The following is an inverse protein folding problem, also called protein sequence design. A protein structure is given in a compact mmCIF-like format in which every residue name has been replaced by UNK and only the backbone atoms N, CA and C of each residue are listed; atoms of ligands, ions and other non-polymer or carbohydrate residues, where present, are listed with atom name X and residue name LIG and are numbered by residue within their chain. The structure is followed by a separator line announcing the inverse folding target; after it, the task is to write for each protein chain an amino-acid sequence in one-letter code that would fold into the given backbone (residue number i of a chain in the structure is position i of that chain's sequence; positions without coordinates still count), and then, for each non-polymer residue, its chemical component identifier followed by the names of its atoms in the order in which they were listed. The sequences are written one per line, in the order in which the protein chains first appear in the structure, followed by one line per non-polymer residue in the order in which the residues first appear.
data_IF_632673727205
#
_entry.id   IF_632673727205
#
_cell.length_a   1.000
_cell.length_b   1.000
_cell.length_c   1.000
_cell.angle_alpha   90.00
_cell.angle_beta   90.00
_cell.angle_gamma   90.00
#
_symmetry.space_group_name_H-M   'P 1'
#
loop_
_entity.id
_entity.type
_entity.pdbx_description
1 polymer ?
#
# COMPACT_ATOMS: atom_id res chain seq x y z
N UNK A 1 -5.35 -17.99 -17.01
CA UNK A 1 -5.21 -17.88 -15.46
C UNK A 1 -4.05 -17.34 -15.07
N UNK A 2 -4.18 -16.22 -14.75
CA UNK A 2 -3.28 -14.88 -14.09
C UNK A 2 -4.39 -13.33 -13.38
N UNK A 3 -4.78 -13.72 -11.78
CA UNK A 3 -5.54 -13.18 -11.53
C UNK A 3 -4.35 -12.92 -9.98
N UNK A 4 -2.53 -12.15 -10.95
CA UNK A 4 -2.04 -11.90 -9.92
C UNK A 4 -2.53 -10.10 -8.60
N UNK A 5 -2.29 -10.50 -7.89
CA UNK A 5 -2.94 -8.80 -6.86
C UNK A 5 -2.47 -7.75 -7.52
N UNK A 6 -3.10 -6.81 -8.58
CA UNK A 6 -2.74 -5.92 -9.25
C UNK A 6 -1.60 -5.11 -8.18
N UNK A 7 -0.60 -4.57 -7.91
CA UNK A 7 0.34 -3.82 -7.78
C UNK A 7 0.79 -3.10 -8.20
N UNK A 8 0.46 -1.80 -8.34
CA UNK A 8 1.02 -0.92 -8.99
C UNK A 8 2.74 -0.38 -8.61
N UNK A 9 3.37 -0.18 -9.59
CA UNK A 9 4.65 0.82 -9.24
C UNK A 9 5.09 1.85 -9.50
N UNK A 10 5.90 2.59 -9.29
CA UNK A 10 6.41 3.68 -9.18
C UNK A 10 7.79 3.93 -8.84
N UNK A 11 8.49 4.50 -9.13
CA UNK A 11 9.48 5.23 -9.21
C UNK A 11 9.80 6.75 -9.27
N UNK A 12 9.99 7.42 -8.27
CA UNK A 12 11.01 8.80 -8.26
C UNK A 12 12.24 8.91 -8.41
N UNK A 13 12.61 9.58 -9.31
CA UNK A 13 13.95 10.10 -9.14
C UNK A 13 14.15 11.40 -9.21
N UNK A 14 15.25 11.46 -7.54
CA UNK A 14 15.47 12.93 -7.43
C UNK A 14 16.05 13.53 -7.84
N UNK A 15 17.22 12.76 -8.81
CA UNK A 15 18.02 14.30 -9.43
C UNK A 15 17.85 14.39 -10.48
N UNK A 16 16.58 13.56 -11.41
CA UNK A 16 15.99 14.31 -12.79
C UNK A 16 14.57 14.76 -12.49
N UNK A 17 14.53 14.73 -11.09
CA UNK A 17 12.69 15.11 -10.23
C UNK A 17 11.69 14.26 -11.86
N UNK A 18 12.00 12.83 -11.97
CA UNK A 18 11.03 12.48 -12.56
C UNK A 18 10.45 11.27 -12.12
N UNK A 19 8.94 11.08 -12.03
CA UNK A 19 8.55 10.11 -11.75
C UNK A 19 8.33 9.04 -12.95
N UNK A 20 8.35 7.68 -12.96
CA UNK A 20 7.49 6.76 -13.58
C UNK A 20 6.56 6.14 -13.33
N UNK A 21 5.27 5.43 -13.58
CA UNK A 21 4.28 4.45 -13.07
C UNK A 21 4.53 3.41 -14.19
N UNK A 22 4.38 2.17 -13.36
CA UNK A 22 3.96 0.92 -14.36
C UNK A 22 2.98 1.09 -15.23
N UNK A 23 3.01 -0.25 -15.59
CA UNK A 23 0.81 0.21 -16.66
C UNK A 23 -0.10 -0.32 -15.87
N UNK A 24 0.81 -1.09 -15.15
CA UNK A 24 -0.37 -1.48 -13.95
C UNK A 24 -0.92 -0.39 -12.64
N UNK A 25 -0.27 0.66 -12.36
CA UNK A 25 -0.28 1.48 -11.49
C UNK A 25 -1.58 2.59 -12.37
N UNK A 26 -1.29 2.98 -13.59
CA UNK A 26 -2.10 3.10 -14.23
C UNK A 26 -3.73 2.69 -14.38
N UNK A 27 -3.62 1.57 -14.45
CA UNK A 27 -4.82 0.84 -14.65
C UNK A 27 -5.12 0.44 -13.71
N UNK A 28 -4.40 0.71 -12.32
CA UNK A 28 -5.19 0.68 -10.52
C UNK A 28 -5.65 1.71 -10.25
N UNK A 29 -5.24 2.68 -10.76
CA UNK A 29 -6.02 4.30 -10.46
C UNK A 29 -6.77 4.96 -11.19
N UNK A 30 -7.38 3.86 -12.42
CA UNK A 30 -7.93 4.57 -13.88
C UNK A 30 -7.44 5.77 -14.17
N UNK A 31 -6.21 5.70 -14.28
CA UNK A 31 -5.73 6.82 -14.48
C UNK A 31 -5.20 7.20 -16.60
N UNK A 32 -5.37 7.69 -16.92
CA UNK A 32 -4.92 7.55 -18.39
C UNK A 32 -3.36 7.51 -18.96
N UNK A 33 -3.27 6.92 -19.67
CA UNK A 33 -1.69 6.28 -20.22
C UNK A 33 -1.44 7.31 -21.62
N UNK A 34 -1.93 8.48 -21.78
CA UNK A 34 -1.74 9.22 -22.18
C UNK A 34 -1.30 10.64 -21.58
N UNK A 35 -1.76 10.31 -20.66
CA UNK A 35 -1.29 11.83 -19.48
C UNK A 35 0.41 11.25 -18.97
N UNK A 36 1.03 12.77 -18.98
CA UNK A 36 2.26 12.59 -18.09
C UNK A 36 1.72 12.44 -16.40
N UNK A 37 2.34 11.36 -15.79
CA UNK A 37 3.04 11.81 -14.33
C UNK A 37 3.55 12.64 -13.58
N UNK A 38 3.28 13.67 -12.52
CA UNK A 38 4.27 13.92 -12.10
C UNK A 38 4.83 14.08 -10.65
N UNK A 39 5.37 14.17 -9.80
CA UNK A 39 6.21 13.83 -8.37
C UNK A 39 5.12 13.97 -7.29
N UNK A 40 4.50 15.24 -7.56
CA UNK A 40 3.30 15.35 -6.66
C UNK A 40 1.86 14.78 -6.92
N UNK A 41 1.79 13.92 -8.26
CA UNK A 41 0.75 13.50 -8.83
C UNK A 41 -0.49 12.71 -7.71
N UNK A 42 0.32 11.68 -6.99
CA UNK A 42 -0.53 10.79 -6.26
C UNK A 42 -0.71 11.49 -5.09
N UNK A 43 -0.18 12.82 -4.56
CA UNK A 43 -1.07 13.47 -3.49
C UNK A 43 -2.01 14.35 -3.35
N UNK A 44 -2.26 14.51 -5.20
CA UNK A 44 -3.43 15.20 -5.81
C UNK A 44 -4.55 14.62 -5.45
N UNK A 45 -3.89 12.83 -5.64
CA UNK A 45 -5.48 12.29 -5.51
C UNK A 45 -5.87 12.05 -4.13
N UNK A 46 -5.49 12.31 -3.24
CA UNK A 46 -5.90 12.48 -1.76
C UNK A 46 -7.04 13.23 -1.52
N UNK A 47 -8.28 13.02 -1.19
CA UNK A 47 -9.31 14.36 -1.07
C UNK A 47 -9.09 15.12 0.06
N UNK A 48 -8.41 14.53 1.51
CA UNK A 48 -8.23 14.79 2.57
C UNK A 48 -7.25 14.97 2.77
N UNK A 49 -7.40 16.67 3.08
CA UNK A 49 -6.39 17.62 3.50
C UNK A 49 -5.53 17.22 4.64
N UNK A 50 -5.95 16.28 5.90
CA UNK A 50 -5.18 15.81 6.94
C UNK A 50 -4.72 14.80 6.44
N UNK A 51 -5.22 14.11 5.45
CA UNK A 51 -4.03 12.73 4.87
C UNK A 51 -3.37 13.34 4.03
N UNK A 52 -3.49 14.19 3.20
CA UNK A 52 -2.01 14.95 2.33
C UNK A 52 -1.56 14.81 2.91
N UNK A 53 -1.52 15.94 3.99
CA UNK A 53 -0.39 16.58 4.87
C UNK A 53 0.33 15.57 5.52
N UNK A 54 -0.12 14.69 6.49
CA UNK A 54 0.72 13.21 6.75
C UNK A 54 1.73 12.72 5.68
N UNK A 55 0.75 12.28 5.19
CA UNK A 55 1.40 11.93 3.70
C UNK A 55 2.94 12.59 2.95
N UNK A 56 2.69 13.62 2.88
CA UNK A 56 3.79 14.83 2.70
C UNK A 56 4.94 14.79 3.70
N UNK A 57 4.54 14.73 4.95
CA UNK A 57 5.38 14.55 6.08
C UNK A 57 6.14 13.64 6.04
N UNK A 58 5.64 12.36 5.79
CA UNK A 58 6.15 10.93 5.56
C UNK A 58 7.11 10.77 4.47
N UNK A 59 6.88 11.75 3.71
CA UNK A 59 7.81 11.71 1.97
C UNK A 59 8.73 12.57 2.72
N UNK A 60 8.62 13.54 3.27
CA UNK A 60 9.96 14.29 3.50
C UNK A 60 10.72 13.56 4.58
N UNK A 61 9.72 12.89 5.73
CA UNK A 61 10.69 12.21 6.24
C UNK A 61 11.90 10.79 6.20
N UNK A 62 10.89 9.75 4.87
CA UNK A 62 11.61 9.40 3.98
C UNK A 62 12.82 9.72 3.11
N UNK A 63 12.86 10.90 2.89
CA UNK A 63 13.93 11.86 2.23
C UNK A 63 15.12 12.13 3.28
N UNK A 64 14.54 12.72 3.75
CA UNK A 64 15.87 13.12 5.03
C UNK A 64 16.48 11.96 5.95
N UNK A 65 15.78 10.85 6.39
CA UNK A 65 15.88 9.75 7.18
C UNK A 65 15.77 8.62 6.16
N UNK A 66 15.30 8.32 5.48
CA UNK A 66 15.25 6.81 4.89
C UNK A 66 14.22 6.13 5.76
N UNK A 67 13.33 6.92 6.62
CA UNK A 67 12.31 5.85 6.73
C UNK A 67 11.17 5.33 6.15
N UNK A 68 11.10 3.99 6.10
CA UNK A 68 10.24 3.66 5.09
C UNK A 68 8.81 4.05 5.22
N UNK A 69 7.81 4.43 4.56
CA UNK A 69 6.23 4.07 4.58
C UNK A 69 5.70 2.91 4.10
N UNK A 70 4.44 2.62 5.44
CA UNK A 70 3.60 1.21 5.10
C UNK A 70 2.69 2.38 5.27
N UNK A 71 1.77 2.75 4.69
CA UNK A 71 0.15 3.23 5.61
C UNK A 71 -0.80 2.87 4.45
N UNK A 72 -1.66 2.69 4.84
CA UNK A 72 -3.21 2.62 4.41
C UNK A 72 -3.70 4.29 3.79
N UNK A 73 -3.77 4.43 2.37
CA UNK A 73 -4.47 5.68 2.20
C UNK A 73 -5.94 5.55 1.20
N UNK A 74 -6.65 7.05 1.12
CA UNK A 74 -7.61 6.89 0.45
C UNK A 74 -7.36 7.67 -1.04
N UNK A 75 -7.36 7.31 -2.07
CA UNK A 75 -7.27 7.79 -3.38
C UNK A 75 -9.07 8.01 -3.86
N UNK A 76 -9.06 9.01 -4.88
CA UNK A 76 -9.56 9.44 -5.88
C UNK A 76 -9.28 9.01 -7.09
N UNK A 77 -9.73 7.71 -7.92
CA UNK A 77 -8.96 7.13 -8.85
C UNK A 77 -10.06 8.28 -9.87
N UNK A 78 -9.00 8.10 -11.73
CA UNK A 78 -9.51 8.93 -12.43
C UNK A 78 -11.19 8.81 -13.05
N UNK A 79 -11.85 7.50 -12.56
CA UNK A 79 -13.77 7.47 -12.69
C UNK A 79 -14.33 8.45 -11.65
N UNK A 80 -13.18 8.96 -10.75
CA UNK A 80 -14.35 9.74 -9.43
C UNK A 80 -14.80 8.68 -8.63
N UNK A 81 -14.57 7.72 -8.96
CA UNK A 81 -14.49 6.77 -6.92
C UNK A 81 -12.90 6.85 -5.97
N UNK A 82 -13.52 6.74 -5.22
CA UNK A 82 -12.49 6.69 -3.92
C UNK A 82 -12.35 5.51 -3.73
N UNK A 83 -11.40 5.03 -3.85
CA UNK A 83 -10.75 3.51 -3.04
C UNK A 83 -9.32 3.70 -1.90
N UNK A 84 -9.48 2.76 -1.12
CA UNK A 84 -8.61 2.53 -0.11
C UNK A 84 -7.24 1.42 -0.64
N UNK A 85 -6.31 1.77 -0.67
CA UNK A 85 -4.88 1.71 -0.98
C UNK A 85 -3.64 1.51 0.45
N UNK A 86 -3.34 0.08 0.30
CA UNK A 86 -2.01 -0.11 0.76
C UNK A 86 -0.48 1.04 0.12
N UNK A 87 -0.18 1.68 0.70
CA UNK A 87 0.89 2.14 -0.02
C UNK A 87 2.45 2.04 0.71
N UNK A 88 3.34 1.45 -0.22
CA UNK A 88 4.66 1.18 0.60
C UNK A 88 5.63 2.09 -0.05
N UNK A 89 6.49 2.64 0.62
CA UNK A 89 7.40 3.58 -0.17
C UNK A 89 8.73 3.02 0.52
N UNK A 90 10.09 3.20 -0.42
CA UNK A 90 11.44 3.09 0.35
C UNK A 90 12.29 3.85 -0.66
N UNK A 91 13.44 4.51 0.28
CA UNK A 91 14.55 5.45 -0.67
C UNK A 91 15.75 4.72 -0.82
N UNK A 92 16.56 5.26 -1.47
CA UNK A 92 17.42 4.71 -2.02
C UNK A 92 18.93 5.61 -1.84
N UNK A 93 19.71 6.29 -1.39
CA UNK A 93 20.82 6.54 -0.75
C UNK A 93 22.06 6.40 -1.37
N UNK A 94 22.82 7.55 -1.97
CA UNK A 94 24.12 7.25 -2.40
C UNK A 94 24.65 8.60 -1.45
N UNK A 95 25.95 8.24 -0.84
CA UNK A 95 26.66 9.29 -0.01
C UNK A 95 25.86 9.79 1.30
N UNK A 96 25.11 9.27 1.56
CA UNK A 96 24.03 9.83 2.58
C UNK A 96 23.38 10.71 1.95
N UNK A 97 22.83 11.20 0.65
CA UNK A 97 22.03 11.59 -0.27
C UNK A 97 20.78 11.16 -0.25
N UNK A 98 19.56 11.30 -0.84
CA UNK A 98 18.45 10.19 -0.81
C UNK A 98 18.75 10.87 -2.68
N UNK A 99 18.49 9.90 -3.40
CA UNK A 99 18.99 9.31 -5.22
C UNK A 99 17.61 9.27 -5.59
N UNK A 100 16.63 8.51 -4.98
CA UNK A 100 15.64 7.72 -5.57
C UNK A 100 14.15 7.17 -4.15
N UNK A 101 13.34 7.22 -4.46
CA UNK A 101 12.36 6.77 -4.08
C UNK A 101 11.70 5.62 -5.13
N UNK A 102 10.90 4.72 -4.09
CA UNK A 102 9.98 3.45 -5.19
C UNK A 102 9.08 3.11 -4.31
N UNK A 103 8.22 3.02 -4.89
CA UNK A 103 6.91 2.24 -4.05
C UNK A 103 5.91 1.41 -4.74
N UNK A 104 5.15 0.87 -4.23
CA UNK A 104 3.98 0.12 -4.13
C UNK A 104 2.47 0.47 -4.36
N UNK A 105 1.63 0.53 -4.70
CA UNK A 105 -0.15 0.54 -4.33
C UNK A 105 -0.61 -0.38 -4.85
N UNK A 106 -1.40 -0.88 -3.74
CA UNK A 106 -2.24 -2.24 -3.80
C UNK A 106 -3.73 -1.70 -3.33
N UNK A 107 -4.63 -2.34 -3.80
CA UNK A 107 -5.95 -1.76 -3.69
C UNK A 107 -6.35 -2.91 -2.82
N UNK A 108 -6.89 -2.37 -1.77
CA UNK A 108 -6.90 -3.19 -0.29
C UNK A 108 -8.43 -4.10 -0.75
N UNK A 109 -9.13 -3.55 -1.30
CA UNK A 109 -10.30 -3.79 -1.85
C UNK A 109 -9.66 -5.38 -2.40
N UNK A 110 -9.33 -5.20 -3.84
CA UNK A 110 -8.60 -6.45 -4.54
C UNK A 110 -7.69 -7.30 -3.47
N UNK A 111 -7.13 -7.08 -2.47
CA UNK A 111 -6.55 -8.06 -1.52
C UNK A 111 -7.26 -8.82 -0.71
N UNK A 112 -8.67 -8.49 -0.52
CA UNK A 112 -9.81 -8.33 0.69
C UNK A 112 -10.44 -9.39 -0.15
N UNK A 113 -10.98 -9.54 -1.46
CA UNK A 113 -11.92 -10.10 -2.30
C UNK A 113 -10.76 -11.30 -2.67
N UNK A 114 -9.45 -11.17 -3.46
CA UNK A 114 -8.81 -12.55 -3.21
C UNK A 114 -8.31 -12.92 -2.37
N UNK A 115 -8.77 -12.62 -1.12
CA UNK A 115 -8.38 -13.37 0.09
C UNK A 115 -10.01 -14.42 0.79
N UNK A 116 -10.95 -13.22 -0.10
CA UNK A 116 -12.29 -14.16 0.55
C UNK A 116 -12.62 -15.46 -0.58
N UNK A 117 -12.38 -15.14 -1.76
CA UNK A 117 -12.00 -16.50 -2.94
C UNK A 117 -11.24 -17.29 -2.38
N UNK A 118 -10.00 -17.06 -2.13
CA UNK A 118 -8.98 -17.83 -1.50
C UNK A 118 -8.72 -18.51 0.14
N UNK A 119 -9.87 -18.63 0.46
CA UNK A 119 -9.86 -18.42 2.26
C UNK A 119 -10.00 -20.38 1.86
N UNK A 120 -10.50 -21.06 1.16
CA UNK A 120 -10.70 -22.05 1.01
C UNK A 120 -9.97 -23.16 0.17
N UNK A 121 -8.64 -22.70 -0.18
CA UNK A 121 -8.04 -23.15 -1.58
C UNK A 121 -6.56 -23.29 -0.78
N UNK A 122 -5.87 -24.56 -1.05
CA UNK A 122 -4.44 -25.21 -0.18
C UNK A 122 -3.78 -24.27 -0.85
N UNK A 123 -3.66 -23.53 -1.99
CA UNK A 123 -2.48 -22.45 -2.47
C UNK A 123 -2.61 -21.15 -1.77
N UNK A 124 -3.47 -21.22 -1.09
CA UNK A 124 -3.98 -19.81 0.23
C UNK A 124 -2.58 -19.99 1.07
N UNK A 125 -3.37 -21.37 2.17
CA UNK A 125 -2.26 -21.89 2.99
C UNK A 125 -1.45 -21.63 2.49
N UNK A 126 -0.42 -22.65 1.80
CA UNK A 126 1.01 -21.98 1.37
C UNK A 126 1.52 -20.65 1.16
N UNK A 127 0.57 -19.94 0.53
CA UNK A 127 1.28 -18.22 0.44
C UNK A 127 1.04 -18.09 2.18
N UNK A 128 0.39 -17.94 2.66
CA UNK A 128 -0.22 -17.24 4.03
C UNK A 128 0.92 -18.00 5.24
N UNK A 129 1.49 -19.43 4.53
CA UNK A 129 2.15 -19.91 5.46
C UNK A 129 3.77 -19.20 4.59
N UNK A 130 4.06 -18.79 3.83
CA UNK A 130 5.54 -18.20 3.14
C UNK A 130 5.51 -16.99 3.14
N UNK A 131 4.80 -15.97 2.77
CA UNK A 131 4.61 -14.51 3.70
C UNK A 131 5.11 -14.38 5.23
N UNK A 132 6.49 -13.60 4.86
CA UNK A 132 7.06 -14.03 6.52
C UNK A 132 6.10 -12.01 6.54
N UNK A 133 5.57 -11.32 5.83
CA UNK A 133 4.88 -10.16 6.02
C UNK A 133 3.15 -10.07 6.76
N UNK A 134 3.01 -9.46 7.82
CA UNK A 134 2.13 -9.20 7.87
C UNK A 134 0.96 -8.57 7.29
N UNK A 135 -0.31 -9.35 6.90
CA UNK A 135 -1.07 -8.53 5.61
C UNK A 135 -2.54 -9.14 6.77
N UNK A 136 -3.53 -7.90 6.93
CA UNK A 136 -4.85 -7.52 7.37
C UNK A 136 -5.56 -6.91 6.55
N UNK A 137 -6.88 -7.23 6.52
CA UNK A 137 -7.95 -7.17 5.77
C UNK A 137 -8.56 -6.51 7.04
N UNK A 138 -9.43 -4.76 6.80
CA UNK A 138 -9.92 -3.93 7.16
C UNK A 138 -11.47 -3.31 6.23
N UNK A 139 -12.22 -4.14 6.99
CA UNK A 139 -13.55 -3.53 6.75
C UNK A 139 -14.09 -2.18 7.20
N UNK A 140 -13.90 -0.93 6.37
CA UNK A 140 -14.36 0.29 6.31
C UNK A 140 -15.88 0.58 7.19
N UNK A 141 -17.08 -0.41 6.49
CA UNK A 141 -18.18 -0.04 6.49
C UNK A 141 -18.74 -0.51 8.01
N UNK A 142 -18.00 -1.73 8.56
CA UNK A 142 -17.96 -2.20 9.67
C UNK A 142 -17.02 -2.18 10.92
N UNK A 143 -15.77 -1.11 10.78
CA UNK A 143 -14.61 -0.55 11.33
C UNK A 143 -14.17 -1.29 12.19
N UNK A 144 -14.07 -2.41 11.26
CA UNK A 144 -12.98 -4.04 12.20
C UNK A 144 -12.45 -4.38 11.21
N UNK A 145 -11.13 -5.05 11.58
CA UNK A 145 -10.09 -5.92 10.97
C UNK A 145 -10.83 -7.35 11.01
N UNK A 146 -11.26 -7.92 9.62
CA UNK A 146 -11.84 -9.12 9.16
C UNK A 146 -11.21 -10.58 9.24
N UNK A 147 -9.41 -10.10 9.08
CA UNK A 147 -8.11 -11.40 9.15
C UNK A 147 -6.91 -10.55 9.16
N UNK A 148 -6.05 -11.03 9.67
CA UNK A 148 -4.65 -11.40 9.74
C UNK A 148 -3.82 -12.80 9.43
N UNK A 149 -2.80 -12.06 8.51
CA UNK A 149 -2.24 -13.37 7.92
C UNK A 149 -1.29 -14.00 9.39
N UNK A 150 -0.79 -15.73 9.17
CA UNK A 150 -0.41 -15.97 10.09
C UNK A 150 1.32 -15.60 10.26
N UNK A 151 1.91 -14.59 9.65
CA UNK A 151 2.86 -13.85 9.51
C UNK A 151 2.62 -12.72 10.92
N UNK A 152 1.29 -12.70 11.27
CA UNK A 152 1.02 -11.79 12.63
C UNK A 152 2.17 -12.43 13.45
N UNK A 153 1.70 -13.71 13.43
CA UNK A 153 2.45 -14.34 14.57
C UNK A 153 3.97 -14.44 14.79
N UNK A 154 4.36 -14.80 13.62
CA UNK A 154 5.56 -14.86 13.10
C UNK A 154 6.67 -13.39 13.70
N UNK A 155 6.15 -11.85 13.11
CA UNK A 155 6.70 -11.02 13.62
C UNK A 155 6.48 -10.12 14.81
N UNK A 156 5.01 -10.36 15.08
CA UNK A 156 4.68 -9.64 16.34
C UNK A 156 4.31 -10.66 17.28
N UNK A 157 4.35 -11.75 17.63
CA UNK A 157 4.36 -12.49 18.88
C UNK A 157 2.61 -12.98 18.71
N UNK A 158 2.21 -12.20 18.01
CA UNK A 158 0.38 -12.18 18.10
C UNK A 158 -0.23 -13.16 16.96
N UNK A 159 -1.32 -14.25 17.59
CA UNK A 159 -1.70 -14.85 16.61
C UNK A 159 -3.03 -13.87 16.09
N UNK A 160 -3.45 -14.78 14.60
CA UNK A 160 -4.44 -13.71 13.73
C UNK A 160 -6.12 -13.59 14.86
N UNK A 161 -6.15 -15.00 15.75
CA UNK A 161 -7.23 -14.88 16.33
C UNK A 161 -7.10 -13.84 17.47
N UNK A 162 -6.07 -13.23 17.93
CA UNK A 162 -5.78 -12.96 19.17
C UNK A 162 -6.11 -11.18 18.54
N UNK A 163 -4.77 -10.86 17.22
CA UNK A 163 -5.60 -9.52 16.50
C UNK A 163 -6.82 -9.47 16.66
N UNK A 164 -7.87 -10.31 15.85
CA UNK A 164 -9.24 -9.88 15.50
C UNK A 164 -10.03 -9.37 16.65
N UNK A 165 -9.82 -10.37 17.91
CA UNK A 165 -10.39 -9.90 19.25
C UNK A 165 -10.10 -8.68 19.87
N UNK A 166 -8.61 -7.94 19.70
CA UNK A 166 -8.29 -6.87 20.29
C UNK A 166 -7.88 -5.96 19.08
N UNK A 167 -8.82 -5.59 18.21
CA UNK A 167 -8.63 -4.62 16.83
C UNK A 167 -7.55 -3.60 17.46
N UNK A 168 -7.44 -3.00 18.50
CA UNK A 168 -6.74 -1.52 19.15
C UNK A 168 -5.21 -1.70 19.59
N UNK A 169 -4.83 -3.40 18.94
CA UNK A 169 -3.32 -3.67 19.82
C UNK A 169 -2.56 -2.19 19.21
N UNK A 170 -2.68 -2.06 17.47
CA UNK A 170 -1.82 -1.21 17.21
C UNK A 170 -2.40 0.98 17.24
N UNK A 171 -3.38 0.90 17.70
CA UNK A 171 -3.63 2.42 17.85
C UNK A 171 -2.88 3.45 18.98
N UNK A 172 -1.90 3.93 19.05
CA UNK A 172 -1.24 4.21 19.71
C UNK A 172 -1.54 5.92 19.09
#
# INVERSE_FOLDING_TARGET
MRQLLDFGMWTLDLKNQSVVWNDTLYDVLAWPHDQEVQPDSLLSLIESPAERIQLQQALEDLTAYGRPIETPITLKTGSGHTKPFLLLCQAEFDNGVCIRQRGSLQNIESITHYIKLKSGDASFEILNNTLHDVLWVYDYTAERYQFYSRGSHQLLGLTPDELLKNPDTFKN
#
